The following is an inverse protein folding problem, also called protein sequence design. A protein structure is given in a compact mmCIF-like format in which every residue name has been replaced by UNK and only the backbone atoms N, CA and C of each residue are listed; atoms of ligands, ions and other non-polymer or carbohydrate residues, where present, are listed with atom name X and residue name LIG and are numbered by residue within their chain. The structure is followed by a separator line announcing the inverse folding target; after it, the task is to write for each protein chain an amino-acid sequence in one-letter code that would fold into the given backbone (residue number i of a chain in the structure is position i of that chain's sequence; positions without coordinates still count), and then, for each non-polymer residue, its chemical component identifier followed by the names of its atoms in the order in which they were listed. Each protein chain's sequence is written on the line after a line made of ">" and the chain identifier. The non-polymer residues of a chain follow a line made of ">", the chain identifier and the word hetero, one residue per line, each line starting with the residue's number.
data_IF_554869902469
#
_entry.id   IF_554869902469
#
_cell.length_a   1.000
_cell.length_b   1.000
_cell.length_c   1.000
_cell.angle_alpha   90.00
_cell.angle_beta   90.00
_cell.angle_gamma   90.00
#
_symmetry.space_group_name_H-M   'P 1'
#
loop_
_entity.id
_entity.type
_entity.pdbx_description
1 polymer ?
#
# COMPACT_ATOMS: atom_id res chain seq x y z
N UNK A 1 3.71 -14.99 17.70
CA UNK A 1 3.27 -13.84 17.70
C UNK A 1 4.29 -13.30 16.36
N UNK A 2 3.33 -11.84 15.89
CA UNK A 2 4.18 -11.36 15.18
C UNK A 2 4.71 -9.92 15.53
N UNK A 3 5.74 -9.67 15.41
CA UNK A 3 6.83 -8.47 15.80
C UNK A 3 5.97 -6.96 15.42
N UNK A 4 5.47 -7.35 14.47
CA UNK A 4 4.97 -5.98 13.61
C UNK A 4 3.41 -6.97 13.18
N UNK A 5 2.82 -5.87 13.16
CA UNK A 5 1.33 -5.79 12.89
C UNK A 5 0.63 -4.44 11.48
N UNK A 6 0.49 -4.34 10.40
CA UNK A 6 -0.20 -3.54 9.87
C UNK A 6 -1.52 -3.89 9.85
N UNK A 7 -2.14 -2.76 10.36
CA UNK A 7 -3.49 -2.74 9.90
C UNK A 7 -4.21 -1.87 8.34
N UNK A 8 -5.30 -2.34 7.64
CA UNK A 8 -5.04 -1.84 6.88
C UNK A 8 -6.81 -1.14 6.99
N UNK A 9 -7.20 -0.02 7.43
CA UNK A 9 -8.79 0.43 7.32
C UNK A 9 -9.45 0.95 6.40
N UNK A 10 -8.81 0.91 5.11
CA UNK A 10 -9.56 1.14 4.50
C UNK A 10 -10.28 2.26 3.94
N UNK A 11 -9.46 3.38 5.18
CA UNK A 11 -10.59 4.69 5.19
C UNK A 11 -10.17 5.92 3.89
N UNK A 12 -9.19 5.18 3.17
CA UNK A 12 -9.07 7.01 2.17
C UNK A 12 -10.19 7.31 1.49
N UNK A 13 -10.87 6.49 0.81
CA UNK A 13 -12.08 6.43 0.40
C UNK A 13 -13.75 7.57 1.53
N UNK A 14 -13.04 7.01 2.94
CA UNK A 14 -14.31 7.65 3.52
C UNK A 14 -14.56 9.13 4.20
N UNK A 15 -15.71 9.07 4.10
CA UNK A 15 -15.87 10.77 4.68
C UNK A 15 -14.80 11.05 6.14
N UNK A 16 -13.96 12.02 6.59
CA UNK A 16 -13.26 12.25 7.42
C UNK A 16 -14.12 11.67 8.71
N UNK A 17 -15.33 11.94 9.30
CA UNK A 17 -15.81 11.10 10.35
C UNK A 17 -15.76 9.88 10.51
N UNK A 18 -16.08 8.64 9.65
CA UNK A 18 -15.75 7.26 8.65
C UNK A 18 -14.43 6.99 9.10
N UNK A 19 -13.49 7.95 8.64
CA UNK A 19 -12.41 7.25 8.75
C UNK A 19 -11.17 7.50 9.86
N UNK A 20 -11.71 8.83 11.04
CA UNK A 20 -11.74 8.74 12.22
C UNK A 20 -12.25 7.55 13.12
N UNK A 21 -13.74 7.06 12.97
CA UNK A 21 -13.97 6.05 13.73
C UNK A 21 -13.28 4.76 13.36
N UNK A 22 -12.81 4.84 11.89
CA UNK A 22 -12.31 3.61 11.47
C UNK A 22 -11.34 3.14 12.47
N UNK A 23 -10.36 4.26 12.23
CA UNK A 23 -9.18 4.19 12.98
C UNK A 23 -8.70 4.04 14.25
N UNK A 24 -9.87 5.06 14.88
CA UNK A 24 -9.67 5.09 16.28
C UNK A 24 -9.99 3.67 17.12
N UNK A 25 -11.58 3.03 16.20
CA UNK A 25 -11.59 1.39 16.75
C UNK A 25 -10.24 0.36 16.98
N UNK A 26 -9.58 0.61 15.47
CA UNK A 26 -8.98 -0.17 15.49
C UNK A 26 -7.67 0.39 16.81
N UNK A 27 -7.25 1.28 16.93
CA UNK A 27 -6.72 1.80 17.87
C UNK A 27 -6.63 1.62 19.19
N UNK A 28 -7.65 2.33 19.57
CA UNK A 28 -8.56 1.56 21.29
C UNK A 28 -8.51 0.37 20.97
N UNK A 29 -8.61 -1.16 20.37
CA UNK A 29 -8.11 -2.20 20.42
C UNK A 29 -6.87 -2.27 20.89
N UNK A 30 -6.01 -2.18 20.38
CA UNK A 30 -4.89 -2.19 20.49
C UNK A 30 -3.76 -1.73 21.74
N UNK A 31 -4.58 -0.35 21.72
CA UNK A 31 -3.99 0.20 23.47
C UNK A 31 -4.46 -0.43 24.75
N UNK A 32 -5.84 -1.22 24.49
CA UNK A 32 -6.92 -1.75 25.93
C UNK A 32 -5.95 -3.25 25.99
N UNK A 33 -4.97 -3.93 24.59
CA UNK A 33 -4.55 -5.02 24.87
C UNK A 33 -2.78 -4.55 25.14
N UNK A 34 -2.25 -3.33 25.46
CA UNK A 34 -0.98 -3.18 25.60
C UNK A 34 0.02 -2.94 24.90
N UNK A 35 -0.47 -2.47 23.65
CA UNK A 35 0.31 -1.86 22.54
C UNK A 35 0.76 -0.28 23.07
N UNK A 36 1.94 -0.07 22.37
CA UNK A 36 2.83 1.02 22.10
C UNK A 36 1.74 1.68 20.97
N UNK A 37 2.13 3.47 20.96
CA UNK A 37 1.54 4.06 20.09
C UNK A 37 2.15 3.63 18.43
N UNK A 38 1.24 3.46 17.41
CA UNK A 38 1.64 2.66 16.74
C UNK A 38 2.44 3.94 15.28
N UNK A 39 3.43 3.43 14.58
CA UNK A 39 3.36 4.27 13.32
C UNK A 39 2.07 4.53 12.76
N UNK A 40 1.84 5.65 12.34
CA UNK A 40 0.63 5.82 11.30
C UNK A 40 1.17 6.13 10.19
N UNK A 41 0.76 5.22 9.07
CA UNK A 41 1.39 4.94 7.81
C UNK A 41 0.19 5.92 7.00
N UNK A 42 0.68 7.20 6.59
CA UNK A 42 0.17 7.57 5.34
C UNK A 42 0.30 7.57 3.86
N UNK A 43 -0.42 7.85 3.09
CA UNK A 43 -0.11 8.17 1.69
C UNK A 43 1.40 9.12 1.09
N UNK A 44 2.03 8.64 -0.13
CA UNK A 44 3.47 9.44 0.30
C UNK A 44 3.27 11.07 -0.35
N UNK A 45 1.53 11.09 -0.94
CA UNK A 45 1.15 12.25 -1.65
C UNK A 45 -0.40 12.68 -0.79
N UNK A 46 -0.38 12.02 0.11
CA UNK A 46 -1.14 13.32 0.77
C UNK A 46 -2.70 12.63 1.14
N UNK A 47 -2.94 11.57 0.22
CA UNK A 47 -3.91 11.23 -0.50
C UNK A 47 -5.38 10.86 0.79
N UNK A 48 -6.51 10.84 0.68
CA UNK A 48 -7.49 10.13 1.91
C UNK A 48 -7.57 11.62 2.84
N UNK A 49 -7.69 10.99 4.32
CA UNK A 49 -8.01 11.55 5.34
C UNK A 49 -7.37 11.73 5.80
N UNK A 50 -5.35 12.34 5.70
CA UNK A 50 -4.10 11.75 6.34
C UNK A 50 -4.10 12.34 8.09
N UNK A 51 -4.82 14.11 8.11
CA UNK A 51 -5.05 14.59 9.22
C UNK A 51 -6.05 13.90 10.46
N UNK A 52 -7.19 13.87 10.03
CA UNK A 52 -7.96 12.75 10.66
C UNK A 52 -7.69 12.13 11.15
N UNK A 53 -7.11 10.84 10.52
CA UNK A 53 -6.58 9.46 10.51
C UNK A 53 -5.30 9.60 11.93
N UNK A 54 -4.65 10.59 11.33
CA UNK A 54 -3.77 10.82 12.44
C UNK A 54 -4.47 11.06 13.98
N UNK A 55 -5.52 12.06 13.82
CA UNK A 55 -6.04 12.92 15.21
C UNK A 55 -6.95 11.27 15.86
N UNK A 56 -7.23 10.89 15.29
CA UNK A 56 -8.09 9.12 15.89
C UNK A 56 -6.55 8.73 16.13
N UNK A 57 -5.45 8.31 16.18
CA UNK A 57 -4.50 8.00 16.63
C UNK A 57 -4.60 8.63 18.12
N UNK A 58 -3.73 9.57 17.81
CA UNK A 58 -3.63 10.67 18.87
C UNK A 58 -4.45 10.26 20.35
N UNK A 59 -6.07 10.57 20.01
CA UNK A 59 -6.77 10.63 20.68
C UNK A 59 -6.77 9.25 21.81
N UNK A 60 -6.92 8.42 20.56
CA UNK A 60 -6.80 6.50 21.43
C UNK A 60 -5.62 6.81 22.38
N UNK A 61 -4.43 6.94 21.75
CA UNK A 61 -3.20 6.42 22.94
C UNK A 61 -2.88 7.47 23.57
N UNK A 62 -3.56 8.76 23.46
CA UNK A 62 -3.52 10.34 24.38
C UNK A 62 -2.30 10.48 23.86
N UNK A 63 -1.63 10.62 22.80
CA UNK A 63 -0.50 10.91 22.82
C UNK A 63 -0.83 13.16 22.54
N UNK A 64 0.76 13.41 22.99
CA UNK A 64 0.79 15.00 23.08
C UNK A 64 1.10 15.86 21.52
N UNK A 65 2.01 14.99 21.09
CA UNK A 65 2.64 15.49 19.96
C UNK A 65 2.64 14.47 18.64
N UNK A 66 2.66 14.74 17.07
CA UNK A 66 2.95 14.07 16.47
C UNK A 66 4.47 14.51 16.07
N UNK A 67 4.73 13.70 15.37
CA UNK A 67 5.83 14.05 14.15
C UNK A 67 5.26 13.40 12.82
N UNK A 68 4.99 14.49 11.86
CA UNK A 68 4.81 13.68 10.70
C UNK A 68 6.14 14.06 9.25
N UNK A 69 6.12 13.41 8.66
CA UNK A 69 6.65 13.53 7.25
C UNK A 69 6.63 12.22 5.98
N UNK A 70 5.55 12.81 5.32
CA UNK A 70 5.28 12.30 4.17
C UNK A 70 6.40 11.98 3.26
N UNK A 71 7.56 13.04 3.09
CA UNK A 71 8.82 12.53 2.43
C UNK A 71 9.20 11.56 1.78
N UNK A 72 9.70 10.53 0.84
CA UNK A 72 10.05 9.90 0.49
C UNK A 72 11.27 9.86 -0.28
N UNK A 73 12.25 10.69 -0.02
CA UNK A 73 13.38 10.79 -1.48
C UNK A 73 13.82 9.90 -2.48
N UNK A 74 13.74 8.57 -2.21
CA UNK A 74 14.20 7.17 -3.00
C UNK A 74 13.06 6.99 -4.08
N UNK A 75 12.18 7.74 -3.44
CA UNK A 75 11.34 8.06 -4.60
C UNK A 75 10.87 8.81 -5.18
N UNK A 76 11.64 10.40 -5.22
CA UNK A 76 11.60 11.45 -5.86
C UNK A 76 10.36 12.73 -4.89
N UNK A 77 9.98 12.29 -4.03
CA UNK A 77 9.26 12.81 -2.91
C UNK A 77 9.80 13.86 -1.80
N UNK A 78 10.27 14.70 -1.98
CA UNK A 78 10.79 15.82 -0.87
C UNK A 78 9.37 16.30 -0.28
N UNK A 79 9.48 16.95 1.40
CA UNK A 79 9.19 18.12 1.88
C UNK A 79 9.78 19.53 1.97
N UNK A 80 10.03 20.42 1.85
CA UNK A 80 10.76 22.05 1.87
C UNK A 80 9.47 23.00 2.27
N UNK A 81 9.64 23.48 3.22
CA UNK A 81 9.21 24.98 3.57
C UNK A 81 7.37 24.22 4.13
N UNK A 82 7.14 23.48 4.22
CA UNK A 82 5.65 22.69 4.38
C UNK A 82 5.07 22.27 3.49
N UNK A 83 5.81 22.72 2.29
CA UNK A 83 5.37 21.50 0.78
C UNK A 83 5.67 20.50 0.36
N UNK A 84 5.18 19.38 0.05
CA UNK A 84 5.41 18.75 -0.63
C UNK A 84 5.64 18.54 -1.90
N UNK A 85 6.84 17.90 -2.33
CA UNK A 85 6.92 18.13 -4.42
C UNK A 85 6.86 16.56 -4.27
N UNK A 86 5.99 15.95 -5.78
CA UNK A 86 6.07 14.89 -6.00
C UNK A 86 6.06 15.20 -7.02
N UNK A 87 7.08 14.98 -8.54
CA UNK A 87 7.28 15.36 -9.81
C UNK A 87 6.82 16.56 -10.11
N UNK A 88 5.78 17.31 -10.64
CA UNK A 88 5.22 18.40 -11.10
C UNK A 88 4.38 18.85 -10.16
N UNK A 89 3.77 18.27 -9.15
CA UNK A 89 2.78 18.71 -8.09
C UNK A 89 3.37 18.98 -6.81
N UNK A 90 3.05 19.91 -6.59
CA UNK A 90 3.26 20.90 -5.22
C UNK A 90 2.09 20.60 -4.53
N UNK A 91 1.69 20.17 -3.17
CA UNK A 91 1.39 19.95 -2.28
C UNK A 91 1.11 21.09 -0.64
N UNK A 92 0.39 21.71 -0.17
CA UNK A 92 0.97 22.21 1.16
C UNK A 92 0.29 20.80 1.94
N UNK A 93 1.88 20.57 2.58
CA UNK A 93 1.73 19.17 3.59
C UNK A 93 1.12 19.66 4.80
N UNK A 94 1.34 21.09 5.46
CA UNK A 94 0.88 21.47 6.61
C UNK A 94 -0.65 21.38 6.72
N UNK A 95 -1.27 22.61 5.43
CA UNK A 95 -2.58 22.29 4.90
C UNK A 95 -3.40 21.46 5.00
N UNK A 96 -2.84 20.52 4.20
CA UNK A 96 -3.59 18.92 4.02
C UNK A 96 -3.58 18.54 5.22
N UNK A 97 -2.77 18.32 5.99
CA UNK A 97 -2.44 17.47 7.51
C UNK A 97 -3.50 18.27 8.28
N UNK A 98 -3.28 19.46 8.60
CA UNK A 98 -4.50 20.22 9.43
C UNK A 98 -6.21 20.41 8.71
N UNK A 99 -6.17 19.89 7.66
CA UNK A 99 -7.70 19.59 6.97
C UNK A 99 -8.59 19.76 8.05
N UNK A 100 -9.14 18.39 8.84
CA UNK A 100 -10.43 18.58 9.78
C UNK A 100 -9.64 18.38 10.76
N UNK A 101 -8.66 17.85 11.04
CA UNK A 101 -7.80 18.14 12.74
C UNK A 101 -7.96 19.27 13.69
N UNK A 102 -8.57 18.96 14.57
CA UNK A 102 -9.17 20.42 15.77
C UNK A 102 -7.39 20.65 16.60
N UNK A 103 -6.40 20.16 16.02
CA UNK A 103 -4.87 20.40 16.47
C UNK A 103 -4.37 20.91 16.15
N UNK A 104 -3.53 22.33 16.66
CA UNK A 104 -2.92 23.35 15.55
C UNK A 104 -1.84 22.06 15.01
N UNK A 105 -1.36 22.81 13.26
CA UNK A 105 -0.06 21.87 12.85
C UNK A 105 0.53 23.06 12.66
N UNK A 106 2.04 22.43 12.65
CA UNK A 106 3.08 24.16 11.93
C UNK A 106 3.73 22.92 11.68
N UNK A 107 4.82 23.73 10.90
CA UNK A 107 5.75 22.57 9.88
C UNK A 107 7.06 23.22 11.08
N UNK A 108 8.51 22.25 10.81
CA UNK A 108 9.59 22.66 11.23
C UNK A 108 10.37 22.45 10.35
N UNK A 109 11.08 23.38 9.67
CA UNK A 109 12.21 23.71 9.09
C UNK A 109 13.21 23.10 8.59
N UNK A 110 13.96 22.56 7.36
CA UNK A 110 14.77 21.63 7.28
C UNK A 110 15.86 21.85 7.73
N UNK A 111 16.73 23.14 8.13
CA UNK A 111 17.55 23.60 8.61
C UNK A 111 17.23 23.48 10.24
N UNK A 112 16.07 23.50 10.61
CA UNK A 112 16.12 22.75 12.29
C UNK A 112 16.56 21.33 12.43
N UNK A 113 15.99 20.74 11.22
CA UNK A 113 15.88 19.40 11.04
C UNK A 113 17.55 18.93 10.80
N UNK A 114 17.85 19.67 10.02
CA UNK A 114 19.63 19.38 9.92
C UNK A 114 20.56 19.91 11.46
N UNK A 115 19.79 20.84 11.82
CA UNK A 115 20.92 21.14 13.17
C UNK A 115 20.85 20.17 14.30
N UNK A 116 19.90 19.07 14.13
CA UNK A 116 19.78 18.06 14.84
C UNK A 116 18.79 17.33 15.97
N UNK A 117 18.85 16.67 16.26
CA UNK A 117 17.70 15.74 17.28
C UNK A 117 17.41 16.71 18.71
N UNK A 118 17.95 17.58 19.32
CA UNK A 118 17.64 18.43 19.74
C UNK A 118 17.36 19.38 19.62
N UNK A 119 17.73 20.36 18.45
CA UNK A 119 17.47 21.08 17.74
C UNK A 119 15.62 21.18 17.39
N UNK A 120 15.42 19.84 17.07
CA UNK A 120 14.07 19.29 16.76
C UNK A 120 13.03 19.40 17.89
N UNK A 121 13.32 18.76 19.08
CA UNK A 121 12.83 19.38 19.99
C UNK A 121 13.12 20.04 20.69
N UNK A 122 13.55 20.96 20.72
CA UNK A 122 13.87 22.60 21.26
C UNK A 122 12.66 23.37 20.59
N UNK A 123 12.57 23.17 18.91
CA UNK A 123 11.56 24.18 18.35
C UNK A 123 10.13 23.65 18.69
N UNK A 124 9.71 22.44 18.66
CA UNK A 124 8.42 21.71 18.76
C UNK A 124 8.01 22.14 19.80
N UNK A 125 8.78 22.07 21.05
CA UNK A 125 8.22 22.31 22.53
C UNK A 125 8.25 24.19 22.74
N UNK A 126 8.81 24.82 21.78
CA UNK A 126 8.80 26.04 21.95
C UNK A 126 7.46 26.72 20.86
N UNK A 127 7.56 26.13 19.78
CA UNK A 127 5.94 26.50 18.96
C UNK A 127 4.77 26.13 19.85
N UNK A 128 4.84 24.86 20.39
CA UNK A 128 3.80 24.22 21.40
C UNK A 128 3.59 25.54 22.29
N UNK A 129 4.46 25.73 22.95
CA UNK A 129 4.31 26.96 23.87
C UNK A 129 3.48 28.31 23.99
N UNK A 130 3.78 28.76 22.52
CA UNK A 130 3.93 29.64 21.50
C UNK A 130 2.28 29.56 20.71
N UNK A 131 1.97 28.52 20.42
CA UNK A 131 0.67 28.58 19.31
C UNK A 131 -0.11 27.34 19.61
N UNK A 132 0.23 26.45 20.85
CA UNK A 132 -0.83 25.58 21.11
C UNK A 132 -0.65 24.35 20.01
N UNK A 133 0.60 24.06 18.89
CA UNK A 133 1.01 23.31 18.28
C UNK A 133 1.01 22.09 18.89
N UNK A 134 0.69 21.19 18.38
CA UNK A 134 0.64 19.70 19.12
C UNK A 134 1.14 18.76 17.76
N UNK A 135 0.76 18.75 16.45
CA UNK A 135 1.25 18.36 15.09
C UNK A 135 2.48 18.73 14.07
N UNK A 136 3.04 18.59 14.26
CA UNK A 136 4.35 19.03 13.22
C UNK A 136 4.85 18.38 11.60
N UNK A 137 4.62 18.93 11.16
CA UNK A 137 5.36 18.36 9.68
C UNK A 137 6.34 18.76 9.21
N UNK A 138 7.53 18.10 9.35
CA UNK A 138 9.31 18.24 9.27
C UNK A 138 9.20 18.03 7.67
N UNK A 139 10.00 18.72 7.30
CA UNK A 139 10.62 19.13 6.43
C UNK A 139 11.93 18.01 6.03
N UNK A 140 11.80 17.45 4.72
CA UNK A 140 13.33 16.15 4.42
C UNK A 140 13.07 16.56 2.78
N UNK A 141 14.64 16.69 2.42
CA UNK A 141 14.95 16.24 0.91
C UNK A 141 16.01 14.76 0.82
N UNK A 142 16.25 14.46 1.85
CA UNK A 142 17.23 13.46 1.54
C UNK A 142 16.66 12.36 3.14
N UNK A 143 17.38 10.97 2.42
CA UNK A 143 17.05 10.29 3.58
C UNK A 143 17.69 10.52 5.18
N UNK A 144 18.75 11.01 4.48
CA UNK A 144 19.61 11.79 6.16
C UNK A 144 18.87 12.60 7.33
N UNK A 145 17.97 13.29 6.26
CA UNK A 145 16.45 13.84 6.86
C UNK A 145 15.83 13.02 7.40
N UNK A 146 15.33 12.17 6.94
CA UNK A 146 14.38 11.17 7.34
C UNK A 146 15.14 10.24 8.57
N UNK A 147 16.37 10.15 8.54
CA UNK A 147 17.02 9.70 9.76
C UNK A 147 17.13 10.65 11.16
N UNK A 148 17.62 11.96 10.69
CA UNK A 148 17.51 12.68 12.01
C UNK A 148 15.77 13.09 12.20
N UNK A 149 14.80 12.97 11.44
CA UNK A 149 13.52 12.99 12.54
C UNK A 149 13.32 11.93 13.16
N UNK A 150 13.62 10.50 12.44
CA UNK A 150 13.14 9.54 13.41
C UNK A 150 14.18 9.25 14.45
N UNK A 151 15.16 9.92 14.70
CA UNK A 151 16.05 10.23 15.64
C UNK A 151 15.80 11.04 16.87
N UNK A 152 15.26 12.07 16.42
CA UNK A 152 14.84 12.95 16.78
C UNK A 152 13.30 12.80 17.85
N UNK A 153 12.49 11.80 17.02
CA UNK A 153 11.32 11.17 17.35
C UNK A 153 11.67 10.27 18.68
N UNK A 154 12.70 9.51 18.35
CA UNK A 154 12.99 8.29 19.49
C UNK A 154 13.95 9.19 20.89
N UNK A 155 14.35 9.80 20.82
CA UNK A 155 14.53 10.33 21.78
C UNK A 155 13.88 11.62 22.59
N UNK A 156 13.02 12.17 22.06
CA UNK A 156 11.53 13.13 22.09
C UNK A 156 11.20 12.25 23.34
N UNK A 157 11.10 13.27 24.60
CA UNK A 157 10.57 12.69 26.29
C UNK A 157 8.98 12.36 26.10
N UNK A 158 8.27 13.65 25.57
CA UNK A 158 7.10 13.51 25.57
C UNK A 158 6.00 12.35 24.82
N UNK A 159 4.83 12.06 25.00
CA UNK A 159 4.18 11.01 24.65
C UNK A 159 3.91 11.67 22.97
N UNK A 160 3.89 10.71 22.37
CA UNK A 160 3.99 11.02 20.40
C UNK A 160 3.75 10.22 19.55
N UNK A 161 2.98 10.28 18.30
CA UNK A 161 2.92 9.50 17.37
C UNK A 161 3.85 9.72 16.14
N UNK A 162 4.83 8.98 15.58
CA UNK A 162 5.13 9.09 14.35
C UNK A 162 4.42 8.65 13.19
N UNK A 163 4.34 9.73 12.13
CA UNK A 163 3.32 9.32 11.04
C UNK A 163 3.98 9.90 9.86
N UNK A 164 4.41 9.18 8.94
CA UNK A 164 4.83 9.05 7.98
C UNK A 164 4.56 8.46 6.48
N UNK A 165 5.26 8.74 5.45
CA UNK A 165 5.12 7.54 4.42
C UNK A 165 6.33 6.07 4.36
N UNK A 166 6.29 5.22 3.56
CA UNK A 166 7.21 4.17 3.38
C UNK A 166 8.63 4.85 4.18
N UNK A 167 9.06 5.67 3.15
CA UNK A 167 10.33 6.65 3.48
C UNK A 167 10.70 6.47 4.83
N UNK A 168 9.98 6.83 5.72
CA UNK A 168 9.60 7.50 7.15
C UNK A 168 9.88 5.95 7.79
N UNK A 169 8.97 5.15 7.56
CA UNK A 169 8.74 3.97 8.17
C UNK A 169 9.74 3.10 8.39
N UNK A 170 10.45 3.10 7.10
CA UNK A 170 11.86 2.31 6.83
C UNK A 170 12.93 2.08 8.23
N UNK A 171 12.81 3.55 8.92
CA UNK A 171 14.16 3.57 9.89
C UNK A 171 13.25 3.03 11.12
N UNK A 172 12.21 2.92 11.52
CA UNK A 172 11.46 2.41 12.66
C UNK A 172 11.06 0.83 12.41
N UNK A 173 10.83 0.84 10.92
CA UNK A 173 11.47 -0.76 10.94
C UNK A 173 12.84 -1.82 11.15
N UNK A 174 13.90 -1.07 10.89
CA UNK A 174 15.05 -1.24 11.30
C UNK A 174 15.54 -1.62 12.91
N UNK A 175 14.47 -1.50 13.97
CA UNK A 175 14.85 -1.93 15.10
C UNK A 175 14.27 -3.37 14.96
N UNK A 176 13.90 -4.00 14.32
CA UNK A 176 13.23 -5.21 13.89
C UNK A 176 14.29 -6.48 13.21
N UNK A 177 14.60 -5.69 12.14
CA UNK A 177 15.85 -6.39 11.10
C UNK A 177 16.86 -6.83 11.43
N UNK A 178 16.78 -7.49 12.84
CA UNK A 178 18.15 -8.14 12.99
C UNK A 178 17.78 -9.38 13.25
N UNK A 179 16.68 -9.76 12.83
CA UNK A 179 15.96 -11.31 13.23
C UNK A 179 16.18 -12.42 12.38
N UNK A 180 15.75 -12.28 11.02
CA UNK A 180 15.69 -12.93 10.17
C UNK A 180 17.00 -12.93 8.68
N UNK A 181 17.06 -13.98 8.27
CA UNK A 181 17.88 -13.71 6.98
C UNK A 181 17.68 -15.44 7.21
N UNK A 182 16.28 -15.34 5.78
CA UNK A 182 16.54 -16.65 5.44
C UNK A 182 14.82 -17.69 4.92
N UNK A 183 13.91 -16.25 5.08
CA UNK A 183 12.56 -16.77 4.69
C UNK A 183 12.32 -17.49 3.36
N UNK A 184 12.96 -16.71 2.76
CA UNK A 184 12.61 -17.00 0.84
C UNK A 184 12.74 -18.64 0.34
N UNK A 185 13.69 -19.25 1.37
CA UNK A 185 13.68 -21.27 1.21
C UNK A 185 12.76 -22.00 1.60
N UNK A 186 11.44 -21.69 1.65
CA UNK A 186 10.57 -22.25 2.02
C UNK A 186 8.96 -21.89 1.96
N UNK A 187 8.77 -20.97 0.52
CA UNK A 187 7.67 -21.01 0.14
C UNK A 187 6.93 -22.28 -0.04
N UNK A 188 5.65 -22.03 0.50
CA UNK A 188 4.46 -23.14 0.07
C UNK A 188 4.19 -23.30 -1.57
N UNK A 189 4.94 -23.00 -2.36
CA UNK A 189 4.66 -23.38 -3.69
C UNK A 189 3.73 -24.74 -4.51
N UNK A 190 2.71 -24.88 -4.38
CA UNK A 190 1.89 -25.84 -5.22
C UNK A 190 1.62 -25.54 -6.49
N UNK A 191 1.82 -27.51 -6.91
CA UNK A 191 1.64 -27.39 -8.46
C UNK A 191 0.41 -26.61 -8.87
N UNK A 192 0.51 -25.87 -10.22
CA UNK A 192 -0.57 -25.30 -10.65
C UNK A 192 -0.39 -23.66 -11.29
N UNK A 193 -1.11 -23.33 -11.61
CA UNK A 193 -0.13 -21.66 -12.66
C UNK A 193 -0.63 -20.75 -11.10
N UNK A 194 -0.01 -19.62 -12.63
CA UNK A 194 -0.14 -18.48 -11.47
C UNK A 194 -1.11 -17.32 -11.76
N UNK A 195 -2.33 -16.88 -11.46
CA UNK A 195 -2.64 -15.91 -11.53
C UNK A 195 -2.23 -14.48 -11.47
N UNK A 196 -1.49 -13.39 -12.34
CA UNK A 196 -1.62 -12.08 -12.79
C UNK A 196 -3.14 -11.36 -12.89
N UNK A 197 -3.24 -10.25 -12.01
CA UNK A 197 -4.94 -9.89 -11.65
C UNK A 197 -4.20 -8.42 -12.01
N UNK A 198 -4.78 -7.50 -12.31
CA UNK A 198 -4.70 -5.57 -12.34
C UNK A 198 -6.00 -5.24 -12.43
N UNK A 199 -6.15 -4.52 -11.56
CA UNK A 199 -7.42 -3.37 -11.41
C UNK A 199 -6.49 -1.92 -12.08
N UNK A 200 -5.32 -2.02 -12.01
CA UNK A 200 -4.79 -0.43 -12.17
C UNK A 200 -4.87 -0.08 -13.70
N UNK A 201 -5.17 1.15 -13.52
CA UNK A 201 -5.35 2.17 -15.16
C UNK A 201 -3.95 2.79 -14.94
N UNK A 202 -2.97 2.55 -14.38
CA UNK A 202 -1.37 3.20 -14.52
C UNK A 202 -0.78 2.97 -16.04
N UNK A 203 -0.04 3.79 -16.74
CA UNK A 203 0.36 3.17 -17.77
C UNK A 203 1.68 2.65 -17.76
N UNK A 204 2.26 2.82 -17.03
CA UNK A 204 3.65 2.13 -16.11
C UNK A 204 2.91 0.36 -16.28
N UNK A 205 1.76 0.19 -15.16
CA UNK A 205 1.53 -1.12 -15.54
C UNK A 205 0.84 -1.58 -16.70
N UNK A 206 0.16 -0.63 -17.81
CA UNK A 206 0.20 -1.44 -18.97
C UNK A 206 1.29 -1.75 -19.53
N UNK A 207 2.56 -1.20 -19.44
CA UNK A 207 4.09 -1.22 -20.32
C UNK A 207 4.00 -2.60 -19.60
N UNK A 208 3.91 -2.90 -18.40
CA UNK A 208 4.34 -4.42 -18.04
C UNK A 208 3.33 -5.50 -18.19
N UNK A 209 2.08 -4.86 -18.48
CA UNK A 209 1.30 -6.19 -18.66
C UNK A 209 1.32 -6.67 -20.30
N UNK A 210 1.90 -5.65 -21.02
CA UNK A 210 2.64 -5.81 -22.45
C UNK A 210 3.78 -6.79 -22.23
N UNK A 211 4.50 -6.48 -21.69
CA UNK A 211 5.97 -7.00 -21.98
C UNK A 211 5.65 -8.50 -21.48
N UNK A 212 4.81 -9.02 -20.19
CA UNK A 212 4.70 -10.04 -19.47
C UNK A 212 3.59 -10.84 -20.50
N UNK A 213 3.14 -10.48 -21.11
CA UNK A 213 2.07 -11.09 -22.32
C UNK A 213 3.08 -11.34 -23.77
N UNK A 214 4.00 -10.98 -23.78
CA UNK A 214 4.90 -11.12 -24.94
C UNK A 214 5.96 -12.30 -24.57
N UNK A 215 6.06 -11.89 -23.11
CA UNK A 215 7.17 -13.26 -22.36
C UNK A 215 6.33 -14.49 -22.22
N UNK A 216 5.30 -14.54 -21.96
CA UNK A 216 4.36 -15.59 -21.27
C UNK A 216 4.16 -15.77 -22.68
N UNK A 217 3.91 -15.60 -23.40
CA UNK A 217 3.62 -16.11 -25.20
C UNK A 217 1.80 -15.99 -24.84
N UNK A 218 1.23 -15.76 -24.27
CA UNK A 218 -0.32 -15.60 -24.03
C UNK A 218 -0.60 -14.52 -24.20
N UNK A 219 -2.32 -13.91 -24.44
CA UNK A 219 -2.72 -13.08 -24.21
C UNK A 219 -3.46 -12.73 -23.24
N UNK A 220 -3.82 -11.37 -22.59
CA UNK A 220 -4.32 -10.73 -21.51
C UNK A 220 -6.15 -11.38 -21.79
N UNK A 221 -6.79 -11.70 -20.74
CA UNK A 221 -8.54 -11.88 -20.57
C UNK A 221 -8.54 -10.66 -19.71
N UNK A 222 -9.33 -9.95 -20.42
CA UNK A 222 -10.03 -8.42 -20.37
C UNK A 222 -11.30 -8.31 -19.70
N UNK A 223 -11.32 -7.87 -19.06
CA UNK A 223 -12.64 -7.70 -18.46
C UNK A 223 -13.15 -6.40 -18.31
N UNK A 224 -14.34 -6.63 -19.08
CA UNK A 224 -15.27 -5.40 -19.99
C UNK A 224 -15.68 -4.05 -18.83
N UNK A 225 -14.78 -2.99 -18.35
CA UNK A 225 -15.23 -2.31 -17.24
C UNK A 225 -16.30 -1.31 -17.38
N UNK A 226 -16.80 -0.79 -18.67
CA UNK A 226 -18.14 -0.48 -19.21
C UNK A 226 -18.85 -1.56 -18.80
N UNK A 227 -19.45 -2.63 -19.17
CA UNK A 227 -19.99 -4.13 -18.53
C UNK A 227 -20.24 -3.82 -17.37
N UNK A 228 -19.15 -4.18 -16.78
CA UNK A 228 -18.88 -4.46 -15.01
C UNK A 228 -19.97 -3.23 -14.23
N UNK A 229 -19.45 -1.99 -14.96
CA UNK A 229 -19.70 -0.65 -14.28
C UNK A 229 -21.24 -0.71 -14.34
N UNK A 230 -21.91 -0.62 -15.60
CA UNK A 230 -23.40 0.00 -16.00
C UNK A 230 -24.53 -1.20 -16.81
N UNK A 231 -23.75 -2.31 -16.65
CA UNK A 231 -24.13 -3.70 -17.29
C UNK A 231 -24.76 -4.69 -16.77
N UNK A 232 -24.14 -5.84 -17.88
CA UNK A 232 -24.27 -6.84 -16.18
C UNK A 232 -22.68 -7.73 -16.14
N UNK A 233 -22.69 -7.12 -14.72
CA UNK A 233 -21.34 -7.60 -14.35
C UNK A 233 -21.28 -9.49 -14.40
N UNK A 234 -22.40 -10.08 -14.15
CA UNK A 234 -22.47 -12.03 -13.60
C UNK A 234 -22.08 -12.38 -15.81
N UNK A 235 -22.25 -11.54 -16.45
CA UNK A 235 -22.17 -12.02 -18.00
C UNK A 235 -20.50 -11.72 -18.19
N UNK A 236 -19.96 -10.93 -17.55
CA UNK A 236 -17.97 -10.17 -17.81
C UNK A 236 -17.26 -11.41 -17.22
N UNK A 237 -17.68 -11.64 -16.03
CA UNK A 237 -17.46 -12.42 -14.94
C UNK A 237 -17.12 -14.28 -15.29
N UNK A 238 -18.40 -14.46 -16.49
CA UNK A 238 -18.43 -15.94 -16.85
C UNK A 238 -17.78 -15.97 -17.68
N UNK A 239 -17.79 -15.02 -18.90
CA UNK A 239 -17.11 -15.42 -20.15
C UNK A 239 -15.01 -14.88 -20.05
N UNK A 240 -14.77 -14.48 -18.49
CA UNK A 240 -13.37 -14.13 -18.37
C UNK A 240 -13.34 -15.45 -17.75
N UNK A 241 -13.94 -16.29 -16.86
CA UNK A 241 -14.06 -17.41 -16.23
C UNK A 241 -13.58 -18.75 -17.19
N UNK A 242 -14.52 -18.45 -18.22
CA UNK A 242 -14.74 -19.46 -19.17
C UNK A 242 -13.31 -19.32 -20.29
N UNK A 243 -12.66 -18.58 -20.46
CA UNK A 243 -11.81 -18.23 -21.62
C UNK A 243 -10.20 -18.58 -20.15
N UNK A 244 -10.32 -18.39 -18.98
CA UNK A 244 -9.16 -18.89 -18.36
C UNK A 244 -9.62 -20.38 -18.16
N UNK A 245 -10.80 -20.97 -18.03
CA UNK A 245 -10.78 -22.73 -18.05
C UNK A 245 -9.96 -22.87 -19.35
N UNK A 246 -10.53 -22.30 -20.66
CA UNK A 246 -10.32 -23.17 -22.02
C UNK A 246 -8.31 -22.93 -21.58
N UNK A 247 -8.14 -21.58 -21.05
CA UNK A 247 -6.09 -22.20 -21.51
C UNK A 247 -5.72 -22.43 -20.55
N UNK A 248 -6.10 -22.81 -18.98
CA UNK A 248 -5.80 -23.64 -17.98
C UNK A 248 -5.66 -25.19 -18.99
N UNK A 249 -6.68 -25.55 -19.54
CA UNK A 249 -7.05 -26.81 -20.18
C UNK A 249 -5.93 -26.95 -21.43
N UNK A 250 -5.43 -25.75 -21.92
CA UNK A 250 -4.40 -25.75 -22.92
C UNK A 250 -3.08 -26.03 -22.32
N UNK A 251 -2.54 -26.04 -20.93
CA UNK A 251 -1.45 -26.17 -20.31
C UNK A 251 -1.00 -24.74 -19.79
N UNK A 252 -1.69 -23.81 -20.16
CA UNK A 252 -1.30 -22.16 -19.87
C UNK A 252 -0.64 -22.46 -18.47
N UNK A 253 0.48 -21.81 -18.14
CA UNK A 253 1.10 -22.02 -16.77
C UNK A 253 1.46 -20.88 -16.13
N UNK A 254 0.57 -19.56 -17.00
CA UNK A 254 0.28 -18.25 -15.79
C UNK A 254 -0.77 -17.65 -16.71
N UNK A 255 -1.73 -17.23 -16.14
CA UNK A 255 -3.09 -16.13 -16.93
C UNK A 255 -2.56 -14.82 -16.48
N UNK A 256 -3.63 -14.16 -17.19
CA UNK A 256 -3.18 -12.42 -17.22
C UNK A 256 -4.61 -12.06 -17.30
N UNK A 257 -5.01 -10.96 -16.04
CA UNK A 257 -6.30 -10.72 -16.26
C UNK A 257 -6.63 -9.40 -16.06
N UNK A 258 -7.33 -8.75 -16.62
CA UNK A 258 -7.03 -7.13 -16.42
C UNK A 258 -8.13 -6.58 -16.68
N UNK A 259 -8.91 -4.99 -16.22
CA UNK A 259 -9.75 -4.38 -16.83
C UNK A 259 -9.52 -3.79 -18.21
N UNK A 260 -10.73 -3.56 -19.03
CA UNK A 260 -10.33 -3.05 -19.99
C UNK A 260 -9.77 -1.69 -20.03
N UNK A 261 -9.61 -0.65 -19.00
CA UNK A 261 -9.20 0.67 -18.91
C UNK A 261 -7.78 0.43 -18.77
N UNK A 262 -7.11 -0.53 -18.20
CA UNK A 262 -5.81 -1.02 -18.13
C UNK A 262 -5.33 -0.34 -19.60
N UNK A 263 -5.52 -0.98 -20.78
CA UNK A 263 -5.47 -0.51 -22.43
C UNK A 263 -6.18 0.79 -23.26
N UNK A 264 -6.87 1.62 -22.61
CA UNK A 264 -7.38 2.56 -22.92
C UNK A 264 -7.05 3.82 -22.70
N UNK A 265 -6.81 4.94 -23.70
CA UNK A 265 -6.59 6.06 -23.22
C UNK A 265 -7.10 6.69 -22.47
N UNK A 266 -6.78 6.80 -21.01
CA UNK A 266 -7.20 7.70 -19.93
C UNK A 266 -6.80 8.85 -19.66
N UNK A 267 -7.20 9.88 -19.85
CA UNK A 267 -6.90 11.41 -19.95
C UNK A 267 -7.38 11.31 -18.53
N UNK A 268 -6.66 11.15 -17.33
CA UNK A 268 -7.56 11.54 -15.83
C UNK A 268 -8.10 12.70 -15.85
N UNK A 269 -9.38 12.94 -16.50
CA UNK A 269 -10.46 13.97 -15.66
C UNK A 269 -10.38 13.87 -14.38
N UNK A 270 -9.67 14.75 -13.67
CA UNK A 270 -9.88 14.90 -12.09
C UNK A 270 -11.85 15.21 -11.99
N UNK A 271 -12.72 14.66 -11.95
CA UNK A 271 -13.31 14.75 -11.55
C UNK A 271 -13.75 14.36 -10.27
N UNK A 272 -14.25 14.63 -9.37
CA UNK A 272 -14.54 14.36 -7.92
C UNK A 272 -13.80 13.33 -7.43
N UNK A 273 -13.31 13.10 -6.73
CA UNK A 273 -12.34 12.22 -5.78
C UNK A 273 -13.61 11.20 -5.46
N UNK A 274 -14.32 10.94 -5.05
CA UNK A 274 -15.64 10.20 -4.30
C UNK A 274 -16.11 9.10 -5.56
N UNK A 275 -16.98 9.60 -6.91
CA UNK A 275 -17.31 8.76 -7.71
C UNK A 275 -15.67 8.04 -8.39
N UNK A 276 -14.95 8.24 -8.82
CA UNK A 276 -13.35 7.72 -9.30
C UNK A 276 -13.53 6.73 -7.94
N UNK A 277 -13.62 7.00 -6.72
CA UNK A 277 -13.26 5.72 -5.87
C UNK A 277 -14.24 4.61 -5.37
N UNK A 278 -15.57 5.01 -5.53
CA UNK A 278 -17.00 4.21 -5.91
C UNK A 278 -16.71 3.10 -7.06
N UNK A 279 -16.25 3.83 -8.02
CA UNK A 279 -15.64 3.05 -9.99
C UNK A 279 -15.01 2.09 -9.26
N UNK A 280 -13.70 2.65 -8.66
CA UNK A 280 -12.24 1.45 -8.42
C UNK A 280 -13.13 0.24 -7.22
N UNK A 281 -13.81 0.53 -6.43
CA UNK A 281 -14.22 -0.24 -5.91
C UNK A 281 -14.65 -1.25 -5.72
N UNK A 282 -16.06 -0.88 -7.34
CA UNK A 282 -16.65 -2.00 -8.25
C UNK A 282 -15.93 -2.78 -8.76
N UNK A 283 -14.97 -2.03 -9.74
CA UNK A 283 -14.17 -2.92 -10.28
C UNK A 283 -13.54 -3.77 -9.42
N UNK A 284 -12.83 -3.23 -8.17
CA UNK A 284 -11.76 -4.05 -7.70
C UNK A 284 -12.73 -5.17 -7.28
N UNK A 285 -13.80 -5.20 -6.82
CA UNK A 285 -14.60 -5.92 -6.36
C UNK A 285 -15.01 -7.16 -7.13
N UNK A 286 -14.88 -6.92 -8.71
CA UNK A 286 -15.51 -7.86 -9.69
C UNK A 286 -14.15 -9.19 -9.82
N UNK A 287 -12.95 -7.94 -9.84
CA UNK A 287 -11.94 -8.67 -10.32
C UNK A 287 -11.75 -9.56 -8.77
N UNK A 288 -11.63 -9.66 -7.88
CA UNK A 288 -11.91 -10.28 -6.87
C UNK A 288 -12.62 -11.32 -6.58
N UNK A 289 -13.68 -11.32 -7.00
CA UNK A 289 -15.16 -12.25 -7.27
C UNK A 289 -14.60 -13.44 -7.98
N UNK A 290 -14.02 -12.27 -9.29
CA UNK A 290 -13.28 -13.31 -10.08
C UNK A 290 -12.30 -14.44 -10.02
N UNK A 291 -11.12 -13.87 -9.11
CA UNK A 291 -9.98 -14.21 -8.63
C UNK A 291 -10.47 -15.53 -7.91
N UNK A 292 -11.19 -15.37 -6.63
CA UNK A 292 -11.87 -16.20 -5.64
C UNK A 292 -12.86 -17.93 -6.78
N UNK A 293 -13.26 -17.21 -7.91
CA UNK A 293 -14.08 -18.28 -8.41
C UNK A 293 -12.96 -18.77 -9.26
N UNK A 294 -11.93 -18.84 -10.17
CA UNK A 294 -10.82 -19.22 -10.68
C UNK A 294 -10.11 -19.60 -9.70
N UNK A 295 -10.03 -19.14 -8.30
CA UNK A 295 -9.53 -20.33 -7.07
C UNK A 295 -9.90 -21.35 -7.24
N UNK A 296 -11.54 -21.24 -6.72
CA UNK A 296 -12.27 -22.37 -6.33
C UNK A 296 -12.47 -23.28 -7.42
N UNK A 297 -12.22 -22.88 -8.91
CA UNK A 297 -12.00 -24.06 -9.46
C UNK A 297 -11.05 -24.81 -10.29
N UNK A 298 -9.53 -24.45 -9.91
CA UNK A 298 -8.52 -24.20 -10.53
C UNK A 298 -7.59 -24.75 -9.33
N UNK A 299 -6.49 -25.44 -9.41
CA UNK A 299 -5.32 -25.04 -8.30
C UNK A 299 -4.47 -24.14 -9.07
N UNK A 300 -4.00 -23.45 -8.05
CA UNK A 300 -3.64 -22.14 -7.68
C UNK A 300 -2.11 -22.17 -7.56
N UNK A 301 -0.97 -22.00 -7.89
CA UNK A 301 0.57 -21.63 -7.36
C UNK A 301 0.21 -20.51 -6.61
N UNK A 302 0.22 -19.54 -7.17
CA UNK A 302 0.28 -17.94 -6.48
C UNK A 302 -0.60 -17.03 -7.59
N UNK A 303 -0.52 -15.99 -6.70
CA UNK A 303 -1.46 -14.50 -7.24
C UNK A 303 -0.14 -13.78 -7.45
N UNK A 304 -0.20 -12.77 -8.15
CA UNK A 304 0.35 -11.46 -8.72
C UNK A 304 -0.88 -10.30 -8.82
N UNK A 305 -0.64 -9.70 -7.38
CA UNK A 305 -2.04 -8.73 -7.73
C UNK A 305 -1.31 -7.37 -8.11
N UNK A 306 -1.70 -6.45 -8.85
CA UNK A 306 -1.06 -4.96 -9.69
C UNK A 306 -2.02 -3.85 -8.97
N UNK A 307 -2.02 -3.44 -7.57
CA UNK A 307 -3.09 -2.38 -7.19
C UNK A 307 -3.46 -2.76 -6.38
N UNK A 308 -3.64 -1.42 -4.51
CA UNK A 308 -3.94 -1.35 -3.36
C UNK A 308 -5.03 -1.96 -3.66
N UNK A 309 -6.17 -1.59 -3.97
CA UNK A 309 -7.05 -1.63 -4.43
C UNK A 309 -8.10 -2.91 -4.78
N UNK A 310 -7.28 -3.48 -5.51
CA UNK A 310 -7.11 -5.10 -6.02
C UNK A 310 -7.29 -5.69 -5.45
N UNK A 311 -5.50 -5.90 -4.34
CA UNK A 311 -5.29 -7.06 -3.27
C UNK A 311 -6.00 -6.60 -2.45
N UNK A 312 -6.90 -5.49 -1.92
CA UNK A 312 -7.62 -5.92 -0.53
C UNK A 312 -9.27 -6.44 -0.93
N UNK A 313 -9.61 -6.11 -2.20
CA UNK A 313 -10.63 -6.62 -2.57
C UNK A 313 -10.75 -8.06 -2.95
N UNK A 314 -9.26 -8.81 -3.48
CA UNK A 314 -8.77 -9.55 -3.71
C UNK A 314 -8.78 -10.64 -2.12
N UNK A 315 -8.10 -10.44 -1.11
CA UNK A 315 -7.97 -10.92 -0.15
C UNK A 315 -9.42 -10.91 0.49
N UNK A 316 -10.30 -10.05 0.77
CA UNK A 316 -11.26 -10.04 0.59
C UNK A 316 -12.42 -11.20 0.08
N UNK A 317 -12.12 -11.28 -1.20
CA UNK A 317 -13.35 -12.50 -1.80
C UNK A 317 -12.54 -14.29 -1.53
N UNK A 318 -11.22 -14.02 -1.44
CA UNK A 318 -10.48 -15.03 -0.69
C UNK A 318 -10.74 -15.75 0.72
N UNK A 319 -11.72 -14.64 1.71
CA UNK A 319 -11.73 -14.87 3.23
C UNK A 319 -10.91 -14.35 4.14
N UNK A 320 -9.29 -14.20 3.07
CA UNK A 320 -8.23 -13.58 4.12
C UNK A 320 -8.18 -12.27 4.97
N UNK A 321 -7.74 -12.59 5.98
CA UNK A 321 -7.85 -11.51 6.66
C UNK A 321 -6.75 -10.42 6.87
N UNK A 322 -5.10 -11.42 5.92
CA UNK A 322 -4.12 -10.59 5.92
C UNK A 322 -3.17 -11.01 5.51
N UNK A 323 -2.00 -10.77 4.74
CA UNK A 323 -0.46 -11.63 4.14
C UNK A 323 0.30 -11.47 5.31
N UNK A 324 1.11 -12.64 5.62
CA UNK A 324 2.55 -12.37 6.27
C UNK A 324 3.48 -12.17 5.25
N UNK A 325 4.19 -11.13 5.32
CA UNK A 325 5.47 -11.12 4.44
C UNK A 325 6.54 -12.36 4.21
N UNK A 326 7.04 -12.50 3.16
CA UNK A 326 7.95 -13.96 3.20
C UNK A 326 9.42 -12.93 2.93
N UNK A 327 9.29 -12.10 1.78
CA UNK A 327 10.72 -11.19 0.99
C UNK A 327 9.95 -10.21 -0.15
N UNK A 328 11.05 -9.44 -0.09
CA UNK A 328 11.06 -8.53 -1.01
C UNK A 328 12.04 -9.14 -2.34
N UNK A 329 11.06 -9.35 -3.93
CA UNK A 329 11.23 -9.77 -5.12
C UNK A 329 12.54 -8.54 -5.96
N UNK A 330 11.60 -7.55 -5.76
CA UNK A 330 12.89 -6.38 -6.27
C UNK A 330 11.98 -4.96 -5.00
N UNK A 331 12.46 -3.98 -5.23
CA UNK A 331 11.78 -2.52 -3.62
C UNK A 331 11.06 -2.25 -4.78
N UNK A 332 9.70 -2.48 -3.45
CA UNK A 332 8.58 -2.39 -3.90
C UNK A 332 7.46 -3.28 -3.85
N UNK A 333 8.05 -4.96 -4.20
CA UNK A 333 7.46 -5.90 -5.10
C UNK A 333 7.52 -7.04 -4.03
N UNK A 334 6.90 -7.23 -2.73
CA UNK A 334 6.70 -7.69 -1.49
C UNK A 334 6.23 -9.23 -2.31
N UNK A 335 6.82 -10.50 -2.02
CA UNK A 335 5.89 -11.87 -1.73
C UNK A 335 5.41 -12.00 -0.34
N UNK A 336 4.50 -12.74 0.18
CA UNK A 336 4.22 -12.83 1.04
C UNK A 336 2.99 -13.94 0.84
N UNK A 337 2.38 -14.70 1.92
CA UNK A 337 0.99 -15.61 2.03
C UNK A 337 0.37 -15.22 2.51
N UNK A 338 -0.97 -15.38 2.05
CA UNK A 338 -2.12 -15.38 2.43
C UNK A 338 -2.64 -15.94 3.83
N UNK A 339 -3.50 -14.84 4.38
CA UNK A 339 -3.91 -15.98 6.10
C UNK A 339 -4.94 -15.65 6.49
N UNK A 340 -5.31 -16.85 6.41
CA UNK A 340 -6.87 -17.25 6.85
C UNK A 340 -8.19 -16.95 5.28
N UNK A 341 -9.01 -17.87 5.19
CA UNK A 341 -9.76 -18.23 4.57
C UNK A 341 -9.59 -19.38 3.80
N UNK A 342 -10.52 -19.62 2.69
CA UNK A 342 -10.06 -20.85 1.45
C UNK A 342 -8.56 -21.29 1.55
N UNK A 343 -8.08 -19.68 1.05
CA UNK A 343 -6.70 -19.47 0.17
C UNK A 343 -5.32 -19.26 1.18
N UNK A 344 -5.83 -19.58 2.47
CA UNK A 344 -4.77 -19.84 3.74
C UNK A 344 -3.65 -20.27 3.00
N UNK A 345 -2.58 -20.06 3.08
CA UNK A 345 -1.22 -19.74 3.08
C UNK A 345 -1.14 -20.02 1.05
N UNK A 346 -2.09 -19.26 0.38
CA UNK A 346 -1.45 -19.07 -1.16
C UNK A 346 -0.39 -17.58 -1.04
N UNK A 347 0.77 -18.27 -1.90
CA UNK A 347 1.39 -17.15 -2.01
C UNK A 347 1.20 -15.89 -2.95
N UNK A 348 1.36 -14.72 -2.49
CA UNK A 348 0.76 -13.67 -3.03
C UNK A 348 1.91 -12.70 -3.26
N UNK A 349 2.09 -12.49 -4.31
CA UNK A 349 3.23 -10.83 -4.81
C UNK A 349 2.44 -9.98 -4.84
N UNK A 350 2.50 -8.76 -4.64
CA UNK A 350 1.88 -7.23 -4.32
C UNK A 350 2.54 -6.05 -4.94
N UNK A 351 2.07 -5.48 -5.78
CA UNK A 351 2.67 -4.65 -6.58
C UNK A 351 1.72 -3.25 -6.89
N UNK A 352 2.06 -2.10 -6.47
CA UNK A 352 1.72 -0.54 -6.62
C UNK A 352 1.63 -0.43 -8.06
N UNK A 353 0.23 -0.19 -8.88
CA UNK A 353 0.22 0.50 -10.12
C UNK A 353 1.19 1.54 -10.61
N UNK A 354 1.98 2.03 -9.52
CA UNK A 354 2.89 3.07 -10.17
C UNK A 354 4.85 2.95 -10.46
N UNK A 355 4.69 1.28 -9.63
CA UNK A 355 5.92 1.06 -9.04
C UNK A 355 6.95 0.01 -10.25
N UNK A 356 8.23 -0.21 -9.90
CA UNK A 356 8.97 -1.27 -10.81
C UNK A 356 9.44 -0.63 -11.93
N UNK A 357 10.41 -1.68 -12.50
CA UNK A 357 10.69 -1.55 -13.58
C UNK A 357 9.60 -2.08 -14.67
N UNK A 358 10.11 -1.51 -15.81
CA UNK A 358 9.21 -2.27 -17.15
C UNK A 358 8.86 -3.84 -16.74
N UNK A 359 9.61 -4.19 -16.63
CA UNK A 359 10.32 -5.69 -16.56
C UNK A 359 9.60 -6.53 -14.94
N UNK A 360 9.27 -6.00 -14.25
CA UNK A 360 8.87 -6.02 -12.83
C UNK A 360 8.06 -7.44 -12.56
N UNK A 361 6.68 -7.56 -13.85
CA UNK A 361 5.79 -8.18 -14.12
C UNK A 361 6.72 -9.76 -14.28
N UNK A 362 7.35 -9.83 -15.44
CA UNK A 362 8.37 -11.18 -15.57
C UNK A 362 8.81 -11.28 -14.45
N UNK A 363 10.06 -10.38 -13.71
CA UNK A 363 10.73 -10.86 -12.41
C UNK A 363 9.48 -11.61 -11.91
N UNK A 364 8.60 -11.21 -11.40
CA UNK A 364 7.49 -11.92 -10.36
C UNK A 364 7.29 -12.99 -10.75
N UNK A 365 7.12 -13.51 -12.15
CA UNK A 365 6.61 -14.46 -12.95
C UNK A 365 8.13 -15.72 -12.61
N UNK A 366 8.93 -15.08 -13.31
CA UNK A 366 10.18 -15.78 -13.01
C UNK A 366 10.38 -16.29 -11.86
N UNK A 367 10.94 -15.51 -10.92
CA UNK A 367 10.74 -15.75 -9.15
C UNK A 367 9.80 -17.03 -9.09
N UNK A 368 8.93 -17.33 -9.34
CA UNK A 368 7.80 -17.97 -9.18
C UNK A 368 7.73 -19.38 -9.65
N UNK A 369 8.33 -19.35 -11.28
CA UNK A 369 9.06 -20.48 -11.60
C UNK A 369 10.15 -21.06 -11.22
N UNK A 370 11.11 -20.55 -10.75
CA UNK A 370 12.68 -21.10 -10.49
C UNK A 370 12.68 -21.84 -8.90
N UNK A 371 11.43 -21.32 -8.32
CA UNK A 371 11.58 -21.79 -7.00
C UNK A 371 10.14 -22.85 -7.23
N UNK A 372 10.22 -23.57 -8.53
CA UNK A 372 9.21 -24.53 -8.42
C UNK A 372 9.73 -25.72 -8.46
N UNK A 373 11.15 -26.12 -8.91
CA UNK A 373 11.97 -27.26 -9.04
C UNK A 373 13.00 -27.25 -7.48
N UNK A 374 12.56 -27.84 -6.55
CA UNK A 374 12.85 -28.14 -5.60
C UNK A 374 14.49 -28.87 -5.95
N UNK A 375 15.40 -27.99 -6.94
CA UNK A 375 16.89 -28.34 -6.82
C UNK A 375 17.73 -28.38 -5.62
N UNK A 376 17.79 -28.77 -4.90
CA UNK A 376 19.03 -28.93 -4.32
C UNK A 376 19.96 -29.12 -5.11
N UNK A 377 20.96 -28.41 -4.96
CA UNK A 377 22.37 -28.27 -5.45
C UNK A 377 22.99 -28.47 -4.15
#
# INVERSE_FOLDING_TARGET
>A
GYDVIAVNTDSRAMSSTKAYDAVYEVCRFFNKNGAAAPYKKIDSVLRGNPGTELEAVMDSFKSDFAFVCPAYPGNGRIVKNGILYAGDDKIDAVKTVAGDMKRTVRSVPLETVRDGTAAVGKYMLDEASKSGASVFVLDACSESDLKSIYDAASLFSEKHVLCGSAGLARFDAMRFAEKEKGAAENLPLKDGFTLVISGSRNKKTRIQFQKLCDYVRTRCIVADTKTIKYGDESKVLNDCFEKASRRIAAGDTTLLVALSSLFEDFTIVLKDSDENYREADVLSRALGRLAARIYEGFPLRAIVSCGGDTTVRLCNALGAFGIEPVCEIVPGTPLGVLVGGEADSLPIITKSGGFGSDSVLTECVDFLLKHNHGERE
#
